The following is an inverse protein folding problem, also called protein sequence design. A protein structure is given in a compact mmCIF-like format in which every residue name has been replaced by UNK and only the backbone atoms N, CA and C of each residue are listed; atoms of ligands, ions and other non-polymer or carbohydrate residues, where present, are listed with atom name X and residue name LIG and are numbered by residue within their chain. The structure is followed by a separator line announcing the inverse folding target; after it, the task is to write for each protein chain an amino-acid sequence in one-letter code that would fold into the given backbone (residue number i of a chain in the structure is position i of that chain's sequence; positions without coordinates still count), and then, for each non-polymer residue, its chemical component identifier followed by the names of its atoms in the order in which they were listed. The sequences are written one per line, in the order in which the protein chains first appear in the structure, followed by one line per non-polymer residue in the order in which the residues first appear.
data_IF_966934437841
#
_entry.id   IF_966934437841
#
_cell.length_a   1.000
_cell.length_b   1.000
_cell.length_c   1.000
_cell.angle_alpha   90.00
_cell.angle_beta   90.00
_cell.angle_gamma   90.00
#
_symmetry.space_group_name_H-M   'P 1'
#
loop_
_entity.id
_entity.type
_entity.pdbx_description
1 polymer ?
#
# COMPACT_ATOMS: atom_id res chain seq x y z
N UNK A 1 -32.93 -35.90 79.44
CA UNK A 1 -33.46 -36.53 78.37
C UNK A 1 -33.81 -35.88 76.89
N UNK A 2 -34.82 -34.94 77.05
CA UNK A 2 -34.93 -34.25 75.83
C UNK A 2 -34.01 -33.63 75.08
N UNK A 3 -33.01 -33.37 75.15
CA UNK A 3 -31.73 -32.47 75.11
C UNK A 3 -31.27 -34.29 74.25
N UNK A 4 -31.06 -35.17 74.84
CA UNK A 4 -30.22 -36.33 74.35
C UNK A 4 -30.67 -36.97 72.90
N UNK A 5 -32.22 -36.92 73.07
CA UNK A 5 -33.08 -37.27 71.90
C UNK A 5 -32.73 -36.43 70.76
N UNK A 6 -32.79 -35.33 70.85
CA UNK A 6 -32.86 -33.84 70.14
C UNK A 6 -31.20 -33.94 69.23
N UNK A 7 -30.54 -34.32 70.34
CA UNK A 7 -29.15 -34.28 69.28
C UNK A 7 -28.73 -35.54 68.63
N UNK A 8 -29.13 -36.69 69.14
CA UNK A 8 -29.16 -37.95 68.02
C UNK A 8 -29.90 -38.03 66.73
N UNK A 9 -31.30 -36.83 66.66
CA UNK A 9 -32.03 -36.78 65.82
C UNK A 9 -31.02 -35.91 64.64
N UNK A 10 -30.68 -35.09 64.84
CA UNK A 10 -29.71 -34.35 64.04
C UNK A 10 -28.30 -34.56 63.77
N UNK A 11 -27.84 -35.75 64.43
CA UNK A 11 -26.49 -36.31 63.90
C UNK A 11 -27.30 -37.27 63.05
N UNK A 12 -28.46 -38.17 62.93
CA UNK A 12 -29.10 -39.19 62.63
C UNK A 12 -28.85 -38.15 60.99
N UNK A 13 -30.08 -36.93 60.97
CA UNK A 13 -29.96 -36.32 59.74
C UNK A 13 -29.13 -35.53 59.15
N UNK A 14 -28.20 -35.20 60.44
CA UNK A 14 -26.58 -34.74 59.13
C UNK A 14 -25.87 -35.64 58.30
N UNK A 15 -26.04 -37.06 59.05
CA UNK A 15 -25.05 -38.60 58.18
C UNK A 15 -26.12 -38.70 57.22
N UNK A 16 -27.62 -38.43 57.15
CA UNK A 16 -28.23 -38.99 56.05
C UNK A 16 -27.45 -37.66 54.37
N UNK A 17 -27.77 -36.38 55.21
CA UNK A 17 -27.44 -35.54 54.13
C UNK A 17 -26.27 -35.42 53.45
N UNK A 18 -25.00 -36.07 54.76
CA UNK A 18 -23.62 -36.18 53.92
C UNK A 18 -23.60 -37.40 53.28
N UNK A 19 -24.51 -38.53 53.29
CA UNK A 19 -24.96 -39.73 52.40
C UNK A 19 -25.24 -39.29 51.05
N UNK A 20 -26.17 -37.91 51.07
CA UNK A 20 -26.86 -37.87 49.84
C UNK A 20 -26.27 -36.91 49.21
N UNK A 21 -25.20 -36.25 49.42
CA UNK A 21 -24.31 -35.28 48.69
C UNK A 21 -22.92 -36.43 47.98
N UNK A 22 -22.77 -37.52 48.65
CA UNK A 22 -21.74 -38.52 47.60
C UNK A 22 -20.79 -38.20 48.00
N UNK A 23 -19.94 -38.36 47.34
CA UNK A 23 -18.48 -38.20 47.23
C UNK A 23 -17.97 -37.16 47.18
N UNK A 24 -18.03 -36.02 48.27
CA UNK A 24 -17.44 -34.75 47.69
C UNK A 24 -15.63 -34.59 47.62
N UNK A 25 -15.69 -34.11 46.10
CA UNK A 25 -14.53 -33.69 45.99
C UNK A 25 -13.68 -32.40 46.65
N UNK A 26 -12.72 -32.82 48.05
CA UNK A 26 -12.36 -32.05 48.90
C UNK A 26 -11.36 -31.09 48.08
N UNK A 27 -10.70 -31.41 47.22
CA UNK A 27 -9.60 -30.27 46.50
C UNK A 27 -10.23 -29.99 44.90
N UNK A 28 -11.75 -29.63 44.70
CA UNK A 28 -12.67 -29.38 43.89
C UNK A 28 -12.26 -27.99 44.14
N UNK A 29 -12.65 -27.21 45.08
CA UNK A 29 -12.53 -25.60 45.64
C UNK A 29 -11.37 -24.88 45.34
N UNK A 30 -9.77 -25.77 45.59
CA UNK A 30 -8.94 -25.67 45.68
C UNK A 30 -8.53 -25.11 43.95
N UNK A 31 -9.15 -26.20 43.11
CA UNK A 31 -8.41 -26.44 42.00
C UNK A 31 -9.55 -25.20 41.14
N UNK A 32 -10.92 -24.94 41.42
CA UNK A 32 -11.69 -24.23 41.35
C UNK A 32 -11.25 -22.99 41.05
N UNK A 33 -10.21 -21.92 42.11
CA UNK A 33 -9.62 -21.37 42.38
C UNK A 33 -9.01 -20.91 41.49
N UNK A 34 -7.47 -22.07 41.47
CA UNK A 34 -6.97 -21.74 40.75
C UNK A 34 -6.91 -22.01 38.82
N UNK A 35 -8.72 -22.18 38.77
CA UNK A 35 -8.67 -22.52 37.19
C UNK A 35 -9.08 -21.14 36.89
N UNK A 36 -9.97 -20.34 38.18
CA UNK A 36 -10.55 -19.14 37.72
C UNK A 36 -9.31 -17.88 37.53
N UNK A 37 -8.50 -18.42 38.52
CA UNK A 37 -7.25 -17.07 38.71
C UNK A 37 -6.70 -17.31 37.32
N UNK A 38 -6.37 -18.20 37.18
CA UNK A 38 -5.59 -18.66 35.29
C UNK A 38 -6.71 -17.85 34.03
N UNK A 39 -8.30 -18.05 34.24
CA UNK A 39 -9.05 -17.76 33.09
C UNK A 39 -9.31 -16.05 33.52
N UNK A 40 -9.13 -15.81 34.51
CA UNK A 40 -8.87 -13.89 34.63
C UNK A 40 -8.46 -13.58 34.06
N UNK A 41 -6.63 -13.84 34.55
CA UNK A 41 -5.56 -13.31 33.73
C UNK A 41 -5.47 -13.95 32.23
N UNK A 42 -5.98 -14.76 31.52
CA UNK A 42 -5.78 -15.03 29.96
C UNK A 42 -6.75 -14.59 29.33
N UNK A 43 -8.03 -14.11 30.20
CA UNK A 43 -9.31 -13.36 29.74
C UNK A 43 -8.75 -11.69 29.74
N UNK A 44 -7.99 -11.43 30.75
CA UNK A 44 -7.10 -9.66 30.50
C UNK A 44 -6.24 -9.90 29.51
N UNK A 45 -5.40 -11.19 29.43
CA UNK A 45 -4.29 -10.75 28.24
C UNK A 45 -5.33 -10.72 26.81
N UNK A 46 -5.90 -11.57 26.50
CA UNK A 46 -6.85 -11.53 25.43
C UNK A 46 -7.65 -10.09 25.26
N UNK A 47 -8.13 -9.74 26.49
CA UNK A 47 -8.57 -7.99 26.04
C UNK A 47 -7.61 -7.29 25.67
N UNK A 48 -6.36 -6.92 26.29
CA UNK A 48 -5.31 -6.11 26.20
C UNK A 48 -4.81 -6.60 24.26
N UNK A 49 -4.35 -7.96 23.94
CA UNK A 49 -4.07 -8.10 22.68
C UNK A 49 -5.19 -7.24 21.82
N UNK A 50 -6.24 -7.71 22.04
CA UNK A 50 -7.58 -7.97 20.87
C UNK A 50 -7.71 -5.81 21.11
N UNK A 51 -7.20 -5.04 22.16
CA UNK A 51 -7.39 -3.81 22.69
C UNK A 51 -5.89 -3.29 21.54
N UNK A 52 -4.54 -4.00 21.60
CA UNK A 52 -3.99 -3.41 20.84
C UNK A 52 -3.66 -4.06 18.72
N UNK A 53 -4.52 -4.65 19.12
CA UNK A 53 -5.14 -5.47 17.38
C UNK A 53 -5.38 -4.44 16.82
N UNK A 54 -6.50 -3.69 17.70
CA UNK A 54 -7.81 -2.85 17.28
C UNK A 54 -7.09 -1.36 17.05
N UNK A 55 -6.17 -1.16 17.35
CA UNK A 55 -5.02 0.32 17.67
C UNK A 55 -4.45 0.58 16.67
N UNK A 56 -3.60 -0.69 16.28
CA UNK A 56 -2.77 -0.72 14.82
C UNK A 56 -3.39 -1.19 13.77
N UNK A 57 -4.60 -2.09 13.50
CA UNK A 57 -5.63 -1.56 12.41
C UNK A 57 -6.20 -0.51 12.15
N UNK A 58 -6.63 0.44 13.57
CA UNK A 58 -6.68 2.03 13.38
C UNK A 58 -5.45 2.73 12.73
N UNK A 59 -4.46 2.47 13.32
CA UNK A 59 -3.54 2.91 12.47
C UNK A 59 -2.73 2.83 11.29
N UNK A 60 -3.05 1.56 10.53
CA UNK A 60 -3.00 0.89 9.00
C UNK A 60 -4.04 2.01 8.63
N UNK A 61 -5.08 1.22 8.67
CA UNK A 61 -6.21 2.28 7.83
C UNK A 61 -6.14 3.82 7.34
N UNK A 62 -5.58 4.56 8.99
CA UNK A 62 -5.04 6.04 8.65
C UNK A 62 -4.07 6.11 7.70
N UNK A 63 -3.23 5.21 7.79
CA UNK A 63 -2.05 5.74 6.68
C UNK A 63 -2.03 5.07 5.32
N UNK A 64 -3.30 4.35 4.73
CA UNK A 64 -3.67 3.74 3.92
C UNK A 64 -4.66 4.72 3.03
N UNK A 65 -5.57 5.54 4.28
CA UNK A 65 -6.50 6.51 3.59
C UNK A 65 -5.46 7.69 3.03
N UNK A 66 -4.21 7.96 3.72
CA UNK A 66 -3.17 9.09 3.72
C UNK A 66 -2.26 9.14 2.22
N UNK A 67 -2.44 7.58 2.09
CA UNK A 67 -1.52 6.86 0.76
C UNK A 67 -2.74 6.86 -0.28
N UNK A 68 -3.53 6.69 -0.15
CA UNK A 68 -4.62 7.26 -1.18
C UNK A 68 -5.03 8.45 -1.75
N UNK A 69 -4.85 9.78 -0.67
CA UNK A 69 -4.64 11.07 -0.75
C UNK A 69 -3.83 11.25 -1.27
N UNK A 70 -2.53 11.18 -1.12
CA UNK A 70 -1.17 11.55 -1.75
C UNK A 70 -0.82 11.01 -3.32
N UNK A 71 -1.06 9.49 -3.32
CA UNK A 71 -1.40 8.90 -4.92
C UNK A 71 -1.77 10.04 -5.38
N UNK A 72 -3.32 9.79 -5.06
CA UNK A 72 -4.05 10.50 -6.66
C UNK A 72 -3.65 11.70 -6.63
N UNK A 73 -3.13 12.95 -5.30
CA UNK A 73 -2.86 14.28 -5.95
C UNK A 73 -1.91 14.19 -6.85
N UNK A 74 -0.91 13.19 -6.85
CA UNK A 74 0.63 13.35 -7.36
C UNK A 74 0.00 12.59 -8.60
N UNK A 75 -0.40 11.44 -8.56
CA UNK A 75 -0.93 10.86 -10.31
C UNK A 75 -1.22 11.79 -10.70
N UNK A 76 -2.71 12.47 -10.49
CA UNK A 76 -2.93 13.18 -11.35
C UNK A 76 -1.55 14.52 -11.64
N UNK A 77 -0.89 15.55 -11.18
CA UNK A 77 0.30 16.19 -11.15
C UNK A 77 1.53 15.24 -12.29
N UNK A 78 1.22 14.56 -11.79
CA UNK A 78 2.44 13.51 -12.83
C UNK A 78 1.32 13.70 -14.53
N UNK A 79 0.48 13.03 -14.48
CA UNK A 79 -0.36 13.17 -15.67
C UNK A 79 -0.57 13.98 -16.38
N UNK A 80 -0.41 14.86 -15.98
CA UNK A 80 -0.71 16.45 -16.54
C UNK A 80 0.53 16.86 -17.12
N UNK A 81 2.01 16.50 -16.18
CA UNK A 81 2.96 17.11 -16.89
C UNK A 81 3.13 16.25 -17.92
N UNK A 82 3.03 14.31 -17.87
CA UNK A 82 2.66 13.53 -18.66
C UNK A 82 2.25 14.14 -20.19
N UNK A 83 1.16 14.47 -19.98
CA UNK A 83 0.56 15.17 -21.21
C UNK A 83 0.98 16.14 -21.81
N UNK A 84 1.65 17.37 -21.36
CA UNK A 84 2.17 18.49 -21.43
C UNK A 84 3.89 17.78 -22.01
N UNK A 85 4.61 17.22 -21.80
CA UNK A 85 5.93 16.43 -21.90
C UNK A 85 5.97 16.16 -23.32
N UNK A 86 4.63 15.49 -23.54
CA UNK A 86 4.52 14.36 -24.66
C UNK A 86 4.43 15.48 -25.67
N UNK A 87 3.46 16.60 -25.54
CA UNK A 87 3.66 17.31 -26.77
C UNK A 87 4.51 17.98 -27.30
N UNK A 88 4.93 18.61 -25.96
CA UNK A 88 6.46 19.45 -26.60
C UNK A 88 7.48 18.33 -27.25
N UNK A 89 7.53 16.56 -26.91
CA UNK A 89 8.49 16.11 -27.09
C UNK A 89 8.57 15.86 -28.44
N UNK A 90 6.59 15.65 -28.80
CA UNK A 90 6.27 14.63 -30.12
C UNK A 90 5.93 15.64 -31.15
N UNK A 91 5.74 17.14 -30.87
CA UNK A 91 5.14 18.25 -31.35
C UNK A 91 3.54 18.28 -31.67
N UNK A 92 3.32 17.60 -30.53
CA UNK A 92 1.65 17.11 -30.89
C UNK A 92 1.57 15.72 -30.31
N UNK A 93 -0.32 15.53 -30.71
CA UNK A 93 -0.23 13.89 -30.00
C UNK A 93 -1.27 14.40 -28.62
N UNK A 94 -1.78 13.04 -27.59
CA UNK A 94 -1.87 13.18 -26.65
C UNK A 94 -1.06 12.19 -26.01
N UNK A 95 -1.33 11.78 -24.74
CA UNK A 95 -0.71 10.65 -23.57
C UNK A 95 -1.37 11.36 -22.02
N UNK A 96 -1.91 10.23 -21.99
CA UNK A 96 -2.65 10.33 -20.68
C UNK A 96 -1.85 8.65 -19.74
N UNK A 97 -1.91 9.16 -18.74
CA UNK A 97 -2.06 7.48 -17.88
C UNK A 97 -3.41 7.35 -17.07
N UNK A 98 -3.90 6.21 -16.81
CA UNK A 98 -5.05 5.94 -16.63
C UNK A 98 -4.50 4.92 -15.86
N UNK A 99 -5.66 4.78 -14.69
CA UNK A 99 -5.80 3.37 -13.42
C UNK A 99 -6.35 2.58 -14.21
N UNK A 100 -6.31 0.87 -13.92
CA UNK A 100 -6.86 0.09 -14.40
C UNK A 100 -7.99 -0.16 -13.47
N UNK A 101 -8.26 0.41 -12.18
CA UNK A 101 -9.16 0.19 -11.33
C UNK A 101 -9.33 1.67 -10.74
N UNK A 102 -9.74 2.67 -10.26
CA UNK A 102 -9.85 3.76 -9.88
C UNK A 102 -10.17 3.61 -8.24
N UNK A 103 -11.09 2.61 -7.88
CA UNK A 103 -11.35 2.06 -6.10
C UNK A 103 -10.57 1.49 -5.91
N UNK A 104 -9.47 0.96 -5.96
CA UNK A 104 -7.60 0.13 -5.73
C UNK A 104 -6.68 0.81 -6.41
N UNK A 105 -6.88 1.98 -6.18
CA UNK A 105 -5.53 3.18 -6.55
C UNK A 105 -4.28 2.76 -5.94
N UNK A 106 -3.85 2.11 -5.20
CA UNK A 106 -2.88 1.73 -4.39
C UNK A 106 -1.94 0.42 -4.75
N UNK A 107 -3.15 -0.23 -5.75
CA UNK A 107 -2.99 -1.79 -5.84
C UNK A 107 -2.80 -2.28 -7.52
N UNK A 108 -3.96 -1.39 -7.76
CA UNK A 108 -4.01 -1.55 -9.77
C UNK A 108 -2.71 -1.07 -10.51
N UNK A 109 -2.54 -1.79 -11.86
CA UNK A 109 -2.00 -0.82 -12.84
C UNK A 109 -2.44 0.04 -13.14
N UNK A 110 -1.17 0.91 -13.87
CA UNK A 110 -1.41 1.96 -14.42
C UNK A 110 -1.27 1.89 -16.33
N UNK A 111 -2.23 2.13 -16.89
CA UNK A 111 -1.84 1.81 -18.56
C UNK A 111 -1.46 3.17 -19.41
N UNK A 112 -0.88 2.83 -19.99
CA UNK A 112 -0.22 4.23 -20.56
C UNK A 112 -0.68 4.25 -22.03
N UNK A 113 -1.82 5.78 -22.14
CA UNK A 113 -2.48 5.67 -23.29
C UNK A 113 -1.73 6.57 -24.22
N UNK A 114 -1.64 6.36 -25.92
CA UNK A 114 -0.91 7.24 -26.70
C UNK A 114 -1.19 7.95 -28.32
N UNK A 115 -1.24 8.49 -28.45
CA UNK A 115 -1.52 9.19 -29.56
C UNK A 115 -0.69 9.96 -30.34
N UNK A 116 0.61 9.30 -31.31
CA UNK A 116 1.13 9.96 -31.38
C UNK A 116 0.95 11.45 -32.54
N UNK A 117 1.35 12.37 -32.89
CA UNK A 117 0.66 12.90 -34.47
C UNK A 117 0.30 11.85 -35.54
N UNK A 118 -0.66 12.28 -36.11
CA UNK A 118 -0.94 11.48 -37.01
C UNK A 118 -1.75 10.00 -37.15
N UNK A 119 -1.60 9.26 -35.74
CA UNK A 119 -1.69 8.52 -35.23
C UNK A 119 -3.01 8.33 -35.04
N UNK A 120 -3.24 6.86 -34.26
CA UNK A 120 -4.60 6.45 -33.64
C UNK A 120 -4.45 6.36 -32.10
N UNK A 121 -5.41 6.43 -31.50
CA UNK A 121 -4.88 6.53 -29.62
C UNK A 121 -4.51 5.17 -29.65
N UNK A 122 -3.79 4.53 -28.73
CA UNK A 122 -2.85 2.92 -28.92
C UNK A 122 -2.60 3.43 -27.41
N UNK A 123 -2.44 1.86 -26.42
CA UNK A 123 -2.31 1.48 -25.41
C UNK A 123 -0.51 1.33 -25.58
N UNK A 124 -0.14 1.50 -24.62
CA UNK A 124 1.81 1.60 -25.13
C UNK A 124 2.36 0.25 -25.78
N UNK A 125 1.32 -0.94 -24.88
CA UNK A 125 2.01 -2.61 -25.51
C UNK A 125 1.99 -2.32 -27.33
N UNK A 126 1.32 -1.50 -28.06
CA UNK A 126 1.22 -1.79 -29.33
C UNK A 126 1.57 -1.06 -30.40
N UNK A 127 2.96 0.35 -29.42
CA UNK A 127 3.74 1.08 -30.46
C UNK A 127 4.99 0.12 -30.55
N UNK A 128 5.44 0.69 -31.73
CA UNK A 128 6.85 0.04 -32.22
C UNK A 128 7.89 0.55 -30.53
N UNK A 129 8.76 -0.39 -31.20
CA UNK A 129 9.86 -0.31 -30.16
C UNK A 129 10.66 1.11 -29.68
N UNK A 130 11.19 1.93 -30.85
CA UNK A 130 11.36 3.71 -30.73
C UNK A 130 10.39 4.06 -30.19
N UNK A 131 8.89 4.10 -30.24
CA UNK A 131 8.06 5.04 -29.44
C UNK A 131 7.74 4.74 -28.47
N UNK A 132 8.19 3.45 -28.14
CA UNK A 132 7.68 2.71 -26.95
C UNK A 132 8.95 3.94 -26.05
N UNK A 133 10.21 3.32 -26.43
CA UNK A 133 11.15 4.08 -26.03
C UNK A 133 11.19 5.76 -25.72
N UNK A 134 10.83 6.71 -26.56
CA UNK A 134 10.57 7.98 -27.11
C UNK A 134 9.43 8.26 -25.81
N UNK A 135 8.39 7.44 -25.56
CA UNK A 135 7.13 7.55 -24.73
C UNK A 135 7.91 7.26 -23.03
N UNK A 136 8.49 6.57 -22.60
CA UNK A 136 9.18 6.22 -21.56
C UNK A 136 9.82 7.59 -20.49
N UNK A 137 10.77 8.23 -22.12
CA UNK A 137 11.53 9.39 -21.89
C UNK A 137 10.92 10.43 -22.15
N UNK A 138 9.02 10.63 -22.15
CA UNK A 138 8.39 11.37 -21.62
C UNK A 138 7.96 11.31 -20.66
N UNK A 139 7.79 10.12 -20.07
CA UNK A 139 7.34 10.28 -18.73
C UNK A 139 7.82 10.50 -17.82
N UNK A 140 9.64 10.01 -17.93
CA UNK A 140 11.12 10.36 -17.30
C UNK A 140 10.59 11.55 -16.99
N UNK A 141 10.93 12.33 -18.15
CA UNK A 141 11.00 14.27 -17.83
C UNK A 141 9.37 15.16 -17.12
N UNK A 142 8.50 14.26 -17.13
CA UNK A 142 7.28 14.21 -16.84
C UNK A 142 7.67 14.29 -15.19
N UNK A 143 8.40 12.78 -14.62
CA UNK A 143 8.32 13.25 -13.31
C UNK A 143 9.55 13.85 -12.71
N UNK A 144 10.43 14.22 -13.51
CA UNK A 144 11.04 15.23 -13.27
C UNK A 144 10.64 16.95 -13.17
N UNK A 145 9.61 16.82 -14.34
CA UNK A 145 9.30 17.81 -13.88
C UNK A 145 8.48 17.94 -12.50
N UNK A 146 7.62 17.26 -12.20
CA UNK A 146 7.14 17.19 -10.54
C UNK A 146 7.81 17.09 -9.59
N UNK A 147 9.06 16.30 -9.72
CA UNK A 147 10.08 16.12 -8.36
C UNK A 147 11.18 16.60 -9.25
N UNK A 148 12.23 17.54 -9.06
CA UNK A 148 13.67 18.08 -9.77
C UNK A 148 14.72 17.18 -8.98
N UNK A 149 15.27 17.05 -9.55
CA UNK A 149 16.44 16.68 -9.00
C UNK A 149 17.75 17.29 -9.50
N UNK A 150 18.88 18.11 -8.74
CA UNK A 150 19.67 18.29 -8.67
C UNK A 150 20.58 18.24 -9.90
N UNK A 151 20.68 16.96 -10.23
CA UNK A 151 21.36 16.30 -11.41
C UNK A 151 20.91 15.03 -11.98
N UNK A 152 20.73 14.33 -13.12
CA UNK A 152 20.49 13.46 -13.85
C UNK A 152 21.47 12.59 -14.80
N UNK A 153 21.87 11.75 -14.26
CA UNK A 153 22.68 10.94 -15.38
C UNK A 153 21.80 10.11 -16.77
N UNK A 154 22.05 10.54 -18.08
CA UNK A 154 21.49 9.22 -19.15
C UNK A 154 22.59 9.10 -19.73
N UNK A 155 22.54 7.55 -19.46
CA UNK A 155 23.47 6.26 -20.42
C UNK A 155 22.50 5.73 -21.60
N UNK A 156 22.52 6.10 -22.93
CA UNK A 156 22.32 5.54 -23.50
C UNK A 156 21.01 5.31 -24.22
N UNK A 157 20.12 6.27 -23.62
CA UNK A 157 18.50 6.34 -23.32
C UNK A 157 18.27 6.29 -24.95
N UNK A 158 18.40 7.01 -25.85
CA UNK A 158 18.08 7.67 -26.86
C UNK A 158 18.83 6.91 -28.00
N UNK A 159 19.28 5.38 -27.54
CA UNK A 159 19.83 4.09 -28.42
C UNK A 159 18.18 3.68 -29.30
N UNK A 160 17.32 3.65 -29.06
CA UNK A 160 16.38 3.15 -29.91
C UNK A 160 15.38 4.09 -30.85
N UNK A 161 15.96 5.47 -30.50
CA UNK A 161 15.36 6.60 -31.42
C UNK A 161 15.85 6.63 -32.74
N UNK A 162 14.72 7.54 -33.86
CA UNK A 162 15.55 7.62 -35.08
C UNK A 162 16.43 8.99 -34.98
N UNK A 163 16.67 9.73 -35.93
CA UNK A 163 17.37 10.69 -36.48
C UNK A 163 16.53 11.92 -35.50
N UNK A 164 15.00 11.96 -36.12
CA UNK A 164 14.47 13.14 -36.04
C UNK A 164 13.77 13.20 -34.52
N UNK A 165 13.37 11.78 -33.28
CA UNK A 165 13.72 11.57 -32.48
C UNK A 165 14.74 11.95 -31.67
N UNK A 166 16.14 11.72 -31.81
CA UNK A 166 17.13 12.44 -31.40
C UNK A 166 17.11 13.47 -31.30
N UNK A 167 17.02 14.36 -32.19
CA UNK A 167 16.89 15.85 -32.20
C UNK A 167 15.63 16.72 -31.76
N UNK A 168 14.43 15.85 -31.62
CA UNK A 168 14.03 16.52 -30.88
C UNK A 168 13.68 16.48 -29.15
N UNK A 169 14.67 15.02 -28.02
CA UNK A 169 15.18 14.72 -27.70
C UNK A 169 16.43 16.01 -26.80
N UNK A 170 16.96 16.08 -27.69
CA UNK A 170 18.51 17.06 -27.35
C UNK A 170 17.83 18.56 -27.53
N UNK A 171 16.82 18.75 -28.70
CA UNK A 171 16.18 20.62 -27.85
C UNK A 171 15.46 20.19 -26.46
N UNK A 172 14.66 19.14 -26.33
CA UNK A 172 14.49 19.10 -25.14
C UNK A 172 14.95 19.33 -23.90
N UNK A 173 16.00 18.88 -24.07
CA UNK A 173 17.05 18.95 -22.83
C UNK A 173 17.72 20.12 -22.65
N UNK A 174 17.72 20.64 -23.58
CA UNK A 174 18.36 22.36 -23.78
C UNK A 174 17.74 22.98 -22.67
N UNK A 175 16.19 23.22 -23.31
CA UNK A 175 15.05 23.77 -22.43
C UNK A 175 14.50 23.62 -21.00
N UNK A 176 14.84 22.44 -20.59
CA UNK A 176 15.06 21.68 -19.12
C UNK A 176 16.20 21.97 -18.40
N UNK A 177 17.36 22.12 -19.27
CA UNK A 177 19.13 22.37 -18.05
C UNK A 177 19.53 23.34 -17.13
N UNK A 178 18.20 24.23 -17.65
CA UNK A 178 18.67 25.53 -16.47
C UNK A 178 17.90 25.23 -15.10
N UNK A 179 17.17 24.10 -14.49
CA UNK A 179 16.78 23.80 -13.49
C UNK A 179 17.41 22.44 -13.15
N UNK A 180 17.90 21.63 -13.51
CA UNK A 180 18.74 20.64 -13.93
C UNK A 180 19.44 20.31 -14.32
N UNK A 181 21.60 19.66 -14.00
CA UNK A 181 22.05 19.34 -14.45
C UNK A 181 22.04 18.30 -15.03
N UNK A 182 22.36 17.79 -16.62
CA UNK A 182 22.36 16.50 -17.53
C UNK A 182 23.28 16.22 -17.44
N UNK A 183 24.18 14.96 -17.50
CA UNK A 183 25.43 14.32 -17.76
C UNK A 183 24.82 13.30 -18.73
N UNK A 184 24.91 13.50 -20.10
CA UNK A 184 24.80 12.73 -21.00
C UNK A 184 25.69 11.39 -21.78
N UNK A 185 25.58 10.39 -21.76
CA UNK A 185 26.68 9.70 -21.96
C UNK A 185 26.18 9.07 -23.25
N UNK A 186 26.24 9.17 -24.55
CA UNK A 186 26.42 8.61 -25.97
C UNK A 186 26.77 8.64 -27.25
N UNK A 187 26.75 7.48 -28.02
CA UNK A 187 27.62 7.43 -29.27
C UNK A 187 26.68 8.52 -30.31
N UNK A 188 25.85 9.02 -29.93
CA UNK A 188 25.00 9.60 -31.63
C UNK A 188 25.49 10.76 -31.59
N UNK A 189 25.78 11.30 -32.60
CA UNK A 189 26.76 12.99 -33.05
C UNK A 189 25.61 14.00 -32.58
N UNK A 190 23.99 13.57 -33.06
CA UNK A 190 23.20 14.80 -32.74
C UNK A 190 22.51 14.76 -31.36
N UNK A 191 22.77 14.22 -30.22
CA UNK A 191 22.93 14.43 -29.09
C UNK A 191 24.00 15.27 -28.15
#
# INVERSE_FOLDING_TARGET
LESHAKATRRIAQLKREMRDLGSVNLGAIAEFQRVSERYDYLTGQRADVLSAKADLTGIIDGITAEMERIFGQQFQRINTAFSQTFVELFGGGRAALELEDENDSLNCGIEIRVQPPGKTLKVLSLLSGGEKAFVAIALYFALLKVRPTPFVVMDEIEAALDENNVARFARYLRNISDQTQFIVITHRRGT
#
